data_IF_960262819595
#
_entry.id   IF_960262819595
#
_cell.length_a   1.000
_cell.length_b   1.000
_cell.length_c   1.000
_cell.angle_alpha   90.00
_cell.angle_beta   90.00
_cell.angle_gamma   90.00
#
_symmetry.space_group_name_H-M   'P 1'
#
loop_
_entity.id
_entity.type
_entity.pdbx_description
1 polymer ?
#
# COMPACT_ATOMS: atom_id res chain seq x y z
N UNK A 1 -27.88 -12.51 -7.05
CA UNK A 1 -26.73 -12.60 -8.36
C UNK A 1 -27.39 -12.55 -9.21
N UNK A 2 -26.95 -11.84 -10.35
CA UNK A 2 -27.29 -12.17 -11.97
C UNK A 2 -25.86 -12.21 -12.60
N UNK A 3 -26.19 -13.67 -13.33
CA UNK A 3 -24.88 -14.31 -13.72
C UNK A 3 -25.09 -14.39 -15.66
N UNK A 4 -24.24 -14.21 -16.09
CA UNK A 4 -23.79 -14.24 -17.69
C UNK A 4 -23.62 -15.93 -17.98
N UNK A 5 -23.75 -16.15 -19.38
CA UNK A 5 -23.46 -17.71 -19.26
C UNK A 5 -22.07 -17.84 -19.25
N UNK A 6 -21.03 -17.79 -19.25
CA UNK A 6 -19.86 -17.81 -19.20
C UNK A 6 -19.49 -18.10 -17.77
N UNK A 7 -20.19 -17.33 -16.60
CA UNK A 7 -19.68 -17.12 -15.16
C UNK A 7 -20.95 -18.47 -14.63
N UNK A 8 -21.96 -18.32 -15.05
CA UNK A 8 -22.54 -19.81 -14.85
C UNK A 8 -21.46 -20.96 -15.16
N UNK A 9 -20.84 -20.76 -16.38
CA UNK A 9 -20.00 -22.13 -16.53
C UNK A 9 -18.91 -22.25 -15.60
N UNK A 10 -18.13 -21.25 -15.58
CA UNK A 10 -17.26 -21.02 -14.32
C UNK A 10 -17.99 -22.01 -13.32
N UNK A 11 -19.26 -21.53 -12.76
CA UNK A 11 -19.87 -22.12 -11.37
C UNK A 11 -20.12 -23.47 -11.26
N UNK A 12 -20.24 -23.79 -12.65
CA UNK A 12 -21.05 -25.16 -12.99
C UNK A 12 -19.91 -26.30 -12.86
N UNK A 13 -18.04 -25.47 -13.03
CA UNK A 13 -17.22 -26.60 -13.03
C UNK A 13 -16.68 -26.61 -14.26
N UNK A 14 -17.50 -26.23 -15.22
CA UNK A 14 -16.78 -26.52 -16.91
C UNK A 14 -15.39 -25.64 -17.28
N UNK A 15 -14.88 -25.03 -16.09
CA UNK A 15 -13.13 -24.31 -16.35
C UNK A 15 -12.08 -24.86 -15.02
N UNK A 16 -12.92 -26.31 -14.63
CA UNK A 16 -12.22 -27.16 -13.43
C UNK A 16 -12.64 -26.27 -11.86
N UNK A 17 -12.03 -27.34 -11.13
CA UNK A 17 -12.31 -26.73 -9.32
C UNK A 17 -11.52 -25.62 -9.22
N UNK A 18 -10.83 -25.30 -9.18
CA UNK A 18 -10.10 -23.90 -8.97
C UNK A 18 -11.27 -22.83 -9.46
N UNK A 19 -11.06 -22.70 -10.54
CA UNK A 19 -12.20 -21.84 -11.29
C UNK A 19 -13.69 -21.95 -10.54
N UNK A 20 -14.17 -22.88 -10.30
CA UNK A 20 -15.27 -23.35 -9.71
C UNK A 20 -15.11 -22.60 -7.68
N UNK A 21 -14.41 -22.73 -7.34
CA UNK A 21 -14.55 -22.43 -6.21
C UNK A 21 -14.43 -20.84 -6.00
N UNK A 22 -13.55 -20.49 -7.45
CA UNK A 22 -13.36 -18.79 -7.18
C UNK A 22 -14.68 -18.48 -7.54
N UNK A 23 -15.15 -18.74 -9.06
CA UNK A 23 -16.37 -18.55 -9.06
C UNK A 23 -18.03 -18.30 -7.55
N UNK A 24 -17.82 -19.43 -6.71
CA UNK A 24 -18.65 -20.03 -5.80
C UNK A 24 -18.33 -18.46 -4.69
N UNK A 25 -17.12 -18.27 -4.53
CA UNK A 25 -16.49 -17.05 -3.39
C UNK A 25 -17.32 -16.04 -3.95
N UNK A 26 -17.18 -16.07 -5.49
CA UNK A 26 -17.23 -14.37 -5.66
C UNK A 26 -19.04 -14.33 -6.00
N UNK A 27 -19.78 -15.15 -6.06
CA UNK A 27 -21.15 -15.28 -5.84
C UNK A 27 -21.64 -15.14 -4.16
N UNK A 28 -21.00 -16.01 -3.53
CA UNK A 28 -21.58 -15.42 -1.52
C UNK A 28 -20.78 -14.38 -1.51
N UNK A 29 -20.08 -13.85 -2.13
CA UNK A 29 -18.98 -12.24 -2.00
C UNK A 29 -20.22 -10.38 -2.18
N UNK A 30 -20.76 -11.14 -3.55
CA UNK A 30 -21.76 -10.40 -4.46
C UNK A 30 -22.65 -10.12 -3.25
N UNK A 31 -23.15 -11.87 -3.73
CA UNK A 31 -24.64 -12.04 -2.44
C UNK A 31 -24.74 -11.21 -1.30
N UNK A 32 -23.53 -11.10 -0.44
CA UNK A 32 -23.30 -10.82 0.63
C UNK A 32 -23.13 -8.84 0.44
N UNK A 33 -22.81 -8.52 -0.39
CA UNK A 33 -22.86 -6.95 -0.88
C UNK A 33 -23.84 -6.13 -1.25
N UNK A 34 -25.45 -7.02 -1.80
CA UNK A 34 -26.08 -6.88 -2.19
C UNK A 34 -25.52 -6.35 -4.15
N UNK A 35 -24.65 -7.32 -4.41
CA UNK A 35 -24.26 -6.75 -6.04
C UNK A 35 -25.06 -7.34 -6.83
N UNK A 36 -25.74 -6.17 -7.76
CA UNK A 36 -26.67 -7.16 -9.03
C UNK A 36 -25.91 -8.16 -10.17
N UNK A 37 -24.86 -7.93 -10.38
CA UNK A 37 -24.26 -8.87 -11.25
C UNK A 37 -22.20 -8.33 -10.81
N UNK A 38 -21.54 -9.81 -11.68
CA UNK A 38 -20.38 -9.14 -11.84
C UNK A 38 -19.69 -8.62 -12.89
N UNK A 39 -18.42 -7.64 -12.94
CA UNK A 39 -17.98 -6.89 -13.55
C UNK A 39 -16.63 -7.68 -14.39
N UNK A 40 -16.24 -7.42 -15.37
CA UNK A 40 -15.24 -8.18 -16.00
C UNK A 40 -13.83 -7.31 -15.21
N UNK A 41 -12.74 -7.50 -14.50
CA UNK A 41 -11.50 -6.93 -14.59
C UNK A 41 -10.64 -7.55 -15.08
N UNK A 42 -9.40 -7.11 -15.59
CA UNK A 42 -8.17 -7.53 -16.52
C UNK A 42 -6.88 -7.06 -15.53
N UNK A 43 -6.78 -6.29 -14.69
CA UNK A 43 -6.01 -6.17 -13.75
C UNK A 43 -6.34 -6.47 -12.46
N UNK A 44 -5.49 -7.36 -11.72
CA UNK A 44 -5.50 -7.82 -10.22
C UNK A 44 -4.02 -7.75 -9.39
N UNK A 45 -4.06 -7.12 -8.62
CA UNK A 45 -2.70 -7.15 -7.41
C UNK A 45 -3.39 -7.32 -6.57
N UNK A 46 -2.71 -8.77 -5.99
CA UNK A 46 -2.90 -9.34 -4.50
C UNK A 46 -1.64 -10.27 -4.33
N UNK A 47 -1.99 -10.97 -3.25
CA UNK A 47 -0.78 -12.22 -2.70
C UNK A 47 -1.14 -13.31 -2.37
N UNK A 48 0.02 -13.46 -3.57
CA UNK A 48 0.24 -15.72 -3.68
C UNK A 48 1.13 -15.43 -2.72
N UNK A 49 1.49 -16.19 -1.90
CA UNK A 49 2.61 -16.62 -0.98
C UNK A 49 2.66 -17.28 0.55
N UNK A 50 3.25 -17.79 1.26
CA UNK A 50 3.28 -18.18 2.16
C UNK A 50 4.15 -17.51 3.67
N UNK A 51 4.81 -16.45 3.22
CA UNK A 51 5.78 -16.06 3.55
C UNK A 51 5.52 -15.54 5.50
N UNK A 52 4.17 -15.27 5.46
CA UNK A 52 3.93 -15.18 7.16
C UNK A 52 3.83 -16.14 8.31
N UNK A 53 4.20 -16.22 9.69
CA UNK A 53 4.33 -17.68 10.31
C UNK A 53 3.02 -18.06 10.28
N UNK A 54 2.44 -18.01 10.26
CA UNK A 54 0.66 -18.80 10.22
C UNK A 54 1.03 -19.62 8.42
N UNK A 55 0.94 -18.68 7.37
CA UNK A 55 0.73 -19.59 6.56
C UNK A 55 2.05 -20.63 6.07
N UNK A 56 3.46 -20.23 6.74
CA UNK A 56 4.64 -21.15 6.52
C UNK A 56 4.20 -22.62 6.93
N UNK A 57 3.28 -22.50 8.47
CA UNK A 57 2.65 -23.78 9.32
C UNK A 57 2.22 -24.62 8.28
N UNK A 58 0.85 -23.66 7.85
CA UNK A 58 0.00 -24.25 7.02
C UNK A 58 0.50 -24.61 5.65
N UNK A 59 1.17 -24.17 4.97
CA UNK A 59 2.29 -24.89 3.42
C UNK A 59 2.92 -26.76 4.12
N UNK A 60 3.51 -26.13 5.55
CA UNK A 60 4.14 -27.24 5.57
C UNK A 60 3.39 -28.53 5.92
N UNK A 61 2.12 -28.17 6.49
CA UNK A 61 1.32 -29.21 7.20
C UNK A 61 0.36 -30.25 5.79
N UNK A 62 -0.15 -29.23 5.10
CA UNK A 62 -1.34 -29.54 4.47
C UNK A 62 -0.85 -29.83 3.17
N UNK A 63 0.32 -29.62 2.33
CA UNK A 63 0.81 -30.27 1.08
C UNK A 63 0.68 -28.96 0.21
N UNK A 64 1.49 -27.89 0.69
CA UNK A 64 2.17 -26.89 -0.11
C UNK A 64 1.23 -26.13 -0.90
N UNK A 65 1.95 -24.88 -1.91
CA UNK A 65 1.14 -23.88 -2.00
C UNK A 65 -0.16 -23.72 -2.66
N UNK A 66 -0.69 -24.97 -3.02
CA UNK A 66 -1.95 -25.22 -3.48
C UNK A 66 -2.83 -25.69 -2.81
N UNK A 67 -2.68 -26.08 -1.44
CA UNK A 67 -3.05 -26.04 -0.37
C UNK A 67 -3.68 -24.42 0.49
N UNK A 68 -2.33 -23.89 0.46
CA UNK A 68 -2.20 -22.26 0.88
C UNK A 68 -3.22 -21.83 0.09
N UNK A 69 -3.27 -21.21 -1.42
CA UNK A 69 -3.92 -21.01 -2.25
C UNK A 69 -5.62 -21.43 -2.10
N UNK A 70 -5.94 -22.62 -2.06
CA UNK A 70 -7.13 -23.33 -2.07
C UNK A 70 -7.32 -22.54 -0.50
N UNK A 71 -7.34 -22.47 0.88
CA UNK A 71 -7.70 -22.27 1.72
C UNK A 71 -7.91 -20.66 1.79
N UNK A 72 -6.65 -19.79 1.81
CA UNK A 72 -6.84 -18.40 1.74
C UNK A 72 -6.95 -17.74 0.69
N UNK A 73 -6.79 -17.79 -0.47
CA UNK A 73 -6.98 -16.96 -2.00
C UNK A 73 -8.56 -17.47 -2.17
N UNK A 74 -9.11 -18.77 -2.04
CA UNK A 74 -10.48 -19.57 -2.37
C UNK A 74 -11.51 -20.39 -1.46
N UNK A 75 -11.02 -19.67 -0.10
CA UNK A 75 -11.88 -19.83 0.73
C UNK A 75 -12.46 -21.39 0.70
N UNK A 76 -11.71 -22.31 0.55
CA UNK A 76 -11.84 -23.77 0.34
C UNK A 76 -10.82 -24.64 0.94
N UNK A 77 -11.31 -24.94 2.02
CA UNK A 77 -10.95 -26.50 2.79
C UNK A 77 -10.07 -27.52 1.75
N UNK A 78 -11.23 -27.75 0.52
CA UNK A 78 -10.69 -28.63 -0.42
C UNK A 78 -9.46 -28.28 -1.11
N UNK A 79 -8.18 -28.74 -0.82
CA UNK A 79 -6.91 -28.52 -1.97
C UNK A 79 -7.24 -29.23 -3.32
N UNK A 80 -7.09 -28.01 -4.26
CA UNK A 80 -7.28 -27.97 -6.10
C UNK A 80 -6.21 -27.61 -6.64
N UNK A 81 -5.57 -28.09 -8.04
CA UNK A 81 -4.76 -27.65 -8.57
C UNK A 81 -4.94 -26.49 -8.81
N UNK A 82 -4.23 -25.39 -8.84
CA UNK A 82 -4.53 -23.98 -9.40
C UNK A 82 -3.83 -23.90 -10.68
N UNK A 83 -4.90 -23.52 -11.66
CA UNK A 83 -4.47 -23.13 -12.81
C UNK A 83 -3.51 -22.13 -13.07
N UNK A 84 -2.77 -21.74 -14.28
CA UNK A 84 -2.13 -20.19 -14.35
C UNK A 84 -3.76 -19.06 -14.75
N UNK A 85 -3.26 -17.92 -14.21
CA UNK A 85 -4.24 -16.71 -14.03
C UNK A 85 -4.70 -16.21 -15.03
N UNK A 86 -5.90 -16.41 -15.43
CA UNK A 86 -6.54 -15.72 -16.79
C UNK A 86 -6.66 -14.36 -16.79
N UNK A 87 -6.08 -13.56 -15.77
CA UNK A 87 -5.70 -12.19 -16.49
C UNK A 87 -4.46 -11.26 -15.86
N UNK A 88 -4.09 -10.38 -16.40
CA UNK A 88 -2.73 -9.60 -15.86
C UNK A 88 -2.79 -9.61 -14.38
N UNK A 89 -1.96 -10.00 -13.28
CA UNK A 89 -2.10 -10.35 -12.03
C UNK A 89 -0.97 -10.03 -11.65
N UNK A 90 -0.81 -9.13 -10.69
CA UNK A 90 0.61 -8.59 -9.96
C UNK A 90 0.28 -8.85 -8.52
N UNK A 91 1.74 -9.48 -8.07
CA UNK A 91 2.03 -9.56 -6.73
C UNK A 91 2.32 -8.05 -6.04
N UNK A 92 2.19 -7.78 -4.43
CA UNK A 92 1.72 -6.99 -4.06
C UNK A 92 3.21 -7.20 -2.76
N UNK A 93 3.86 -6.04 -1.96
CA UNK A 93 4.53 -6.84 -1.24
C UNK A 93 4.27 -7.75 -0.58
N UNK A 94 5.78 -8.74 0.25
CA UNK A 94 6.08 -9.86 0.46
C UNK A 94 6.50 -9.54 2.44
N UNK A 95 6.93 -10.02 2.98
CA UNK A 95 7.39 -9.85 4.42
C UNK A 95 8.80 -10.00 4.78
N UNK A 96 9.94 -10.28 3.19
CA UNK A 96 11.13 -10.59 3.64
C UNK A 96 11.69 -10.12 2.10
N UNK A 97 12.85 -9.46 2.26
CA UNK A 97 13.86 -9.43 1.15
C UNK A 97 14.90 -10.59 1.23
N UNK A 98 14.88 -11.31 0.42
CA UNK A 98 16.08 -12.64 0.74
C UNK A 98 16.95 -11.93 0.31
N UNK A 99 17.50 -11.02 -0.65
CA UNK A 99 18.99 -10.61 -0.26
C UNK A 99 19.31 -9.60 1.62
N UNK A 100 17.93 -9.23 1.76
CA UNK A 100 18.61 -8.81 3.21
C UNK A 100 18.69 -9.51 4.38
N UNK A 101 18.25 -10.84 4.07
CA UNK A 101 17.60 -11.81 5.19
C UNK A 101 18.37 -12.31 6.26
N UNK A 102 19.69 -12.15 6.03
CA UNK A 102 20.35 -11.95 7.57
C UNK A 102 20.30 -10.47 8.70
N UNK A 103 20.36 -9.78 7.73
CA UNK A 103 20.21 -8.35 7.98
C UNK A 103 18.45 -8.20 9.18
N UNK A 104 17.59 -8.55 8.41
CA UNK A 104 16.54 -8.83 9.25
C UNK A 104 16.57 -9.98 10.06
N UNK A 105 17.31 -10.62 10.44
CA UNK A 105 17.47 -11.52 11.39
C UNK A 105 16.47 -13.14 10.69
N UNK A 106 16.29 -13.38 9.54
CA UNK A 106 15.51 -14.36 8.78
C UNK A 106 16.20 -14.87 8.28
N UNK A 107 16.34 -16.41 8.91
CA UNK A 107 16.92 -18.02 8.49
C UNK A 107 16.52 -18.57 7.36
N UNK A 108 17.51 -19.03 6.76
CA UNK A 108 17.67 -19.51 5.40
C UNK A 108 16.74 -20.50 5.19
N UNK A 109 16.06 -21.13 6.20
CA UNK A 109 14.69 -22.11 5.84
C UNK A 109 13.51 -20.85 5.08
N UNK A 110 13.29 -19.92 6.00
CA UNK A 110 12.29 -19.11 5.32
C UNK A 110 12.35 -18.44 4.23
N UNK A 111 13.77 -18.23 3.62
CA UNK A 111 14.53 -17.69 2.09
C UNK A 111 13.77 -18.96 1.42
N UNK A 112 13.79 -19.89 1.37
CA UNK A 112 13.98 -21.08 0.60
C UNK A 112 12.07 -21.41 0.56
N UNK A 113 11.21 -21.06 1.66
CA UNK A 113 10.16 -20.83 1.74
C UNK A 113 9.54 -19.31 0.72
N UNK A 114 10.23 -18.42 0.90
CA UNK A 114 9.95 -17.32 0.30
C UNK A 114 10.44 -17.19 -1.75
N UNK A 115 11.36 -18.69 -1.85
CA UNK A 115 11.75 -18.61 -2.77
C UNK A 115 10.93 -19.76 -3.68
N UNK A 116 10.18 -20.53 -3.21
CA UNK A 116 9.28 -21.53 -3.62
C UNK A 116 7.75 -20.52 -4.11
N UNK A 117 7.60 -20.01 -3.28
CA UNK A 117 6.48 -18.78 -3.34
C UNK A 117 6.43 -18.28 -4.54
N UNK A 118 7.32 -17.50 -4.63
CA UNK A 118 7.87 -17.04 -5.74
C UNK A 118 7.74 -17.48 -7.17
N UNK A 119 8.77 -18.74 -6.68
CA UNK A 119 8.59 -19.56 -8.41
C UNK A 119 6.91 -20.33 -8.31
N UNK A 120 5.99 -20.67 -7.59
CA UNK A 120 4.88 -20.66 -7.82
C UNK A 120 4.18 -19.70 -8.64
N UNK A 121 4.32 -18.51 -7.59
CA UNK A 121 3.53 -17.36 -8.35
C UNK A 121 3.88 -17.20 -9.27
N UNK A 122 5.11 -17.07 -9.53
CA UNK A 122 5.32 -17.12 -11.23
C UNK A 122 5.05 -18.01 -12.27
N UNK A 123 4.88 -19.32 -12.05
CA UNK A 123 4.47 -20.59 -12.49
C UNK A 123 3.29 -20.40 -13.10
N UNK A 124 2.49 -19.53 -12.25
CA UNK A 124 0.83 -19.30 -12.47
C UNK A 124 1.03 -18.32 -13.42
N UNK A 125 1.61 -17.58 -14.03
CA UNK A 125 1.85 -16.35 -14.41
C UNK A 125 1.56 -15.08 -13.60
N UNK A 126 1.88 -15.21 -12.69
CA UNK A 126 1.79 -14.03 -11.65
C UNK A 126 3.15 -12.84 -11.96
N UNK A 127 2.69 -11.45 -12.38
CA UNK A 127 4.09 -10.63 -12.26
C UNK A 127 4.58 -10.29 -10.08
N UNK A 128 5.83 -10.95 -10.20
CA UNK A 128 6.65 -10.55 -9.07
C UNK A 128 6.96 -8.87 -8.68
N UNK A 129 6.02 -8.15 -9.16
CA UNK A 129 6.50 -6.51 -8.38
C UNK A 129 7.01 -6.18 -6.86
N UNK A 130 6.07 -7.14 -6.23
CA UNK A 130 6.73 -7.23 -4.81
C UNK A 130 6.87 -5.89 -4.47
N UNK A 131 5.77 -4.97 -4.79
CA UNK A 131 5.15 -3.60 -3.83
C UNK A 131 4.39 -3.34 -2.97
N UNK A 132 4.38 -2.50 -2.56
CA UNK A 132 2.95 -1.75 -2.26
C UNK A 132 2.60 -0.76 -3.11
N UNK A 133 3.22 -0.66 -4.48
CA UNK A 133 2.73 0.70 -5.10
C UNK A 133 2.92 -0.11 -6.61
N UNK A 134 2.28 -0.55 -7.09
CA UNK A 134 2.23 -1.69 -8.10
C UNK A 134 2.23 -0.47 -9.23
N UNK A 135 2.06 0.65 -9.26
CA UNK A 135 1.54 1.85 -10.42
C UNK A 135 2.89 2.49 -10.48
N UNK A 136 4.24 2.44 -9.37
CA UNK A 136 5.40 2.80 -10.08
C UNK A 136 6.32 1.95 -10.73
N UNK A 137 5.58 0.52 -11.47
CA UNK A 137 6.53 -0.24 -11.76
C UNK A 137 5.94 -1.07 -12.71
N UNK A 138 4.80 -0.19 -13.25
CA UNK A 138 4.43 -0.10 -14.33
C UNK A 138 3.11 -1.19 -14.63
N UNK A 139 2.00 -0.99 -13.67
CA UNK A 139 0.95 -1.45 -13.59
C UNK A 139 0.08 -0.17 -13.05
N UNK A 140 -0.05 0.34 -14.50
CA UNK A 140 -0.86 1.52 -14.32
C UNK A 140 -2.24 1.29 -15.04
N UNK A 141 -3.29 1.37 -13.97
CA UNK A 141 -4.64 1.48 -14.63
C UNK A 141 -5.22 2.47 -15.47
N UNK A 142 -5.91 2.52 -16.96
CA UNK A 142 -6.54 3.71 -16.86
C UNK A 142 -7.61 4.14 -16.54
N UNK A 143 -8.36 5.72 -16.24
CA UNK A 143 -9.33 5.64 -16.15
C UNK A 143 -10.44 4.83 -16.58
N UNK A 144 -11.47 4.65 -15.48
CA UNK A 144 -12.58 3.79 -15.75
C UNK A 144 -12.58 2.02 -15.69
N UNK A 145 -11.21 1.67 -15.70
CA UNK A 145 -10.80 0.32 -15.88
C UNK A 145 -11.02 -0.51 -14.21
N UNK A 146 -11.88 -1.23 -14.24
CA UNK A 146 -12.28 -2.29 -13.21
C UNK A 146 -11.26 -3.25 -12.50
N UNK A 147 -10.26 -2.78 -11.68
CA UNK A 147 -9.60 -3.53 -10.81
C UNK A 147 -9.89 -4.51 -9.56
N UNK A 148 -8.91 -5.34 -9.64
CA UNK A 148 -9.23 -5.80 -8.05
C UNK A 148 -7.78 -6.09 -7.23
N UNK A 149 -7.98 -5.21 -6.69
CA UNK A 149 -6.75 -4.00 -5.81
C UNK A 149 -6.65 -4.73 -4.38
N UNK A 150 -5.82 -5.40 -3.67
CA UNK A 150 -5.16 -5.40 -2.22
C UNK A 150 -4.54 -4.14 -1.87
N UNK A 151 -4.07 -3.43 -0.46
CA UNK A 151 -2.79 -2.39 -0.21
C UNK A 151 -3.70 -1.30 -0.31
N UNK A 152 -4.44 -0.97 1.00
CA UNK A 152 -5.25 0.35 1.39
C UNK A 152 -4.12 1.55 0.41
N UNK A 153 -3.31 1.60 0.65
CA UNK A 153 -2.27 2.70 -0.08
C UNK A 153 -2.44 2.65 -1.62
N UNK A 154 -2.23 1.93 -2.15
CA UNK A 154 -2.61 1.00 -3.61
C UNK A 154 -3.92 1.61 -4.12
N UNK A 155 -5.17 1.20 -3.10
CA UNK A 155 -6.37 1.12 -3.86
C UNK A 155 -6.92 2.76 -4.18
N UNK A 156 -6.59 3.62 -2.63
CA UNK A 156 -6.56 4.88 -2.57
C UNK A 156 -6.42 6.26 -3.56
N UNK A 157 -5.20 5.14 -4.17
CA UNK A 157 -4.07 5.75 -5.22
C UNK A 157 -5.02 5.65 -6.59
N UNK A 158 -4.85 4.36 -6.94
CA UNK A 158 -5.71 4.08 -8.43
C UNK A 158 -7.17 4.87 -8.59
N UNK A 159 -8.03 4.88 -7.31
CA UNK A 159 -9.61 5.05 -7.41
C UNK A 159 -8.92 6.81 -7.52
N UNK A 160 -8.09 7.60 -6.70
CA UNK A 160 -8.02 9.05 -7.00
C UNK A 160 -7.44 9.49 -7.70
N UNK A 161 -6.29 9.12 -8.25
CA UNK A 161 -5.24 9.77 -9.19
C UNK A 161 -5.02 9.40 -10.39
N UNK A 162 -5.77 7.85 -10.59
CA UNK A 162 -5.59 7.50 -12.06
C UNK A 162 -7.00 7.17 -12.50
N UNK A 163 -8.00 7.15 -11.14
CA UNK A 163 -9.69 7.27 -11.99
C UNK A 163 -9.90 5.59 -12.16
N UNK A 164 -9.19 4.49 -11.78
CA UNK A 164 -9.16 3.46 -11.53
C UNK A 164 -10.85 2.94 -10.78
N UNK A 165 -11.40 1.99 -10.83
CA UNK A 165 -12.66 1.32 -10.39
C UNK A 165 -12.09 0.73 -9.61
N UNK A 166 -11.97 0.36 -8.15
CA UNK A 166 -11.59 -1.04 -7.36
C UNK A 166 -11.95 -0.37 -5.72
N UNK A 167 -12.62 -1.47 -4.59
CA UNK A 167 -12.74 -1.44 -3.47
C UNK A 167 -11.43 -2.01 -2.93
N UNK A 168 -11.07 -1.84 -1.67
CA UNK A 168 -9.99 -2.93 -1.18
C UNK A 168 -10.87 -3.92 -1.09
N UNK A 169 -9.84 -4.74 -1.80
CA UNK A 169 -10.36 -6.04 -1.88
C UNK A 169 -9.78 -6.52 -1.03
N UNK A 170 -10.17 -8.44 -0.90
CA UNK A 170 -9.16 -9.36 0.39
C UNK A 170 -8.28 -10.18 -0.60
N UNK A 171 -7.38 -11.11 0.27
CA UNK A 171 -6.58 -11.93 -0.68
C UNK A 171 -7.54 -12.94 -1.59
N UNK A 172 -8.96 -13.10 -0.56
CA UNK A 172 -9.93 -14.50 -1.51
C UNK A 172 -10.25 -13.62 -2.24
N UNK A 173 -10.78 -12.58 -2.65
CA UNK A 173 -11.47 -12.17 -4.00
C UNK A 173 -10.52 -11.17 -4.52
N UNK A 174 -9.54 -11.10 -4.56
CA UNK A 174 -8.61 -10.66 -5.30
C UNK A 174 -8.09 -12.46 -6.04
N UNK A 175 -7.43 -13.03 -4.99
CA UNK A 175 -7.72 -14.59 -5.82
C UNK A 175 -8.59 -15.39 -6.50
N UNK A 176 -9.56 -15.22 -6.30
CA UNK A 176 -10.55 -15.48 -7.43
C UNK A 176 -10.94 -14.91 -8.24
N UNK A 177 -10.38 -13.10 -8.60
CA UNK A 177 -10.77 -12.82 -9.54
C UNK A 177 -9.44 -13.21 -10.36
N UNK A 178 -7.89 -13.16 -9.65
CA UNK A 178 -7.08 -13.88 -10.88
C UNK A 178 -7.34 -15.00 -11.87
N UNK A 179 -8.04 -16.11 -11.21
CA UNK A 179 -8.56 -16.90 -12.05
C UNK A 179 -9.71 -16.96 -12.91
N UNK A 180 -10.97 -16.21 -12.16
CA UNK A 180 -12.51 -15.65 -13.02
C UNK A 180 -12.19 -14.89 -13.76
N UNK A 181 -11.03 -13.82 -13.98
CA UNK A 181 -11.55 -12.51 -14.63
C UNK A 181 -12.33 -11.46 -14.23
N UNK A 182 -13.31 -11.63 -12.69
CA UNK A 182 -14.64 -11.21 -12.31
C UNK A 182 -14.29 -11.03 -10.75
N UNK A 183 -15.03 -9.70 -10.68
CA UNK A 183 -15.38 -9.45 -9.58
C UNK A 183 -17.02 -8.48 -8.93
N UNK A 184 -17.07 -8.61 -7.78
CA UNK A 184 -18.92 -8.01 -7.57
C UNK A 184 -18.84 -6.76 -8.01
N UNK A 185 -20.18 -6.01 -8.77
CA UNK A 185 -19.99 -4.90 -9.19
C UNK A 185 -20.67 -4.04 -8.07
N UNK A 186 -20.39 -3.58 -7.38
CA UNK A 186 -20.30 -2.93 -5.98
C UNK A 186 -19.71 -2.09 -5.33
N UNK A 187 -19.85 -0.69 -4.37
CA UNK A 187 -18.88 -0.29 -4.09
C UNK A 187 -18.71 0.70 -4.79
N UNK A 188 -17.24 1.22 -4.58
CA UNK A 188 -16.41 2.06 -5.85
C UNK A 188 -16.18 1.61 -7.09
N UNK A 189 -16.89 0.60 -7.33
CA UNK A 189 -17.07 0.18 -9.21
C UNK A 189 -18.60 0.97 -9.84
N UNK A 190 -18.98 1.34 -8.74
CA UNK A 190 -20.49 2.50 -9.09
C UNK A 190 -20.26 3.60 -9.15
N UNK A 191 -20.80 4.50 -10.00
CA UNK A 191 -20.45 5.99 -10.48
C UNK A 191 -21.22 6.63 -9.36
N UNK A 192 -22.10 6.52 -8.47
CA UNK A 192 -22.93 6.82 -7.69
C UNK A 192 -22.36 6.90 -6.40
N UNK A 193 -21.32 5.85 -6.56
CA UNK A 193 -20.59 5.71 -4.74
C UNK A 193 -19.44 6.59 -4.88
N UNK A 194 -18.63 6.97 -5.89
CA UNK A 194 -17.21 7.34 -6.14
C UNK A 194 -17.78 9.02 -5.97
N UNK A 195 -18.91 9.94 -5.25
CA UNK A 195 -18.93 11.03 -4.83
C UNK A 195 -18.77 11.28 -4.00
N UNK A 196 -17.93 12.63 -3.52
CA UNK A 196 -17.80 13.62 -2.54
C UNK A 196 -18.81 13.51 -1.41
N UNK A 197 -18.58 13.23 -0.20
CA UNK A 197 -19.28 13.97 0.97
C UNK A 197 -19.02 15.11 1.51
N UNK A 198 -17.92 14.54 1.76
CA UNK A 198 -16.83 15.87 2.59
C UNK A 198 -16.13 17.24 1.97
N UNK A 199 -16.50 18.37 2.18
CA UNK A 199 -15.76 19.45 1.64
C UNK A 199 -14.41 19.89 2.60
N UNK A 200 -13.40 19.75 2.37
CA UNK A 200 -12.04 20.07 3.00
C UNK A 200 -11.55 21.27 2.36
N UNK A 201 -11.85 22.19 3.18
CA UNK A 201 -10.95 23.54 2.62
C UNK A 201 -9.67 24.04 3.47
N UNK A 202 -8.54 23.84 2.06
CA UNK A 202 -7.35 24.38 2.83
C UNK A 202 -7.25 26.14 3.30
N UNK A 203 -7.03 26.49 4.56
CA UNK A 203 -6.66 27.44 5.13
C UNK A 203 -5.49 27.98 5.08
N UNK A 204 -4.38 27.24 4.82
CA UNK A 204 -2.76 27.50 4.84
C UNK A 204 -2.24 26.46 3.31
N UNK A 205 -0.78 26.93 2.95
CA UNK A 205 -0.10 26.14 2.30
C UNK A 205 0.12 24.75 2.23
N UNK A 206 -0.27 23.75 1.53
CA UNK A 206 -0.10 22.39 1.59
C UNK A 206 1.20 22.49 0.82
N UNK A 207 2.42 22.23 1.09
CA UNK A 207 3.68 22.24 0.08
C UNK A 207 4.77 21.07 0.09
N UNK A 208 4.74 20.75 1.12
CA UNK A 208 5.89 19.75 1.37
C UNK A 208 5.17 17.91 1.91
N UNK A 209 5.63 16.91 1.71
CA UNK A 209 5.68 16.10 1.49
C UNK A 209 4.96 15.48 3.29
N UNK A 210 6.01 16.06 3.99
CA UNK A 210 5.02 16.18 4.92
C UNK A 210 3.60 16.57 5.53
N UNK A 211 3.74 17.74 5.01
CA UNK A 211 1.98 18.49 4.96
C UNK A 211 1.01 17.71 4.61
N UNK A 212 1.81 16.97 3.17
CA UNK A 212 0.45 16.07 2.31
C UNK A 212 0.14 14.45 3.21
N UNK A 213 1.39 14.20 4.17
CA UNK A 213 1.02 13.10 5.17
C UNK A 213 0.08 13.84 5.96
N UNK A 214 0.25 15.15 6.81
CA UNK A 214 -0.28 15.13 8.04
C UNK A 214 -1.93 15.77 7.41
N UNK A 215 -2.09 16.13 6.37
CA UNK A 215 -3.45 16.39 5.85
C UNK A 215 -4.38 15.39 5.79
N UNK A 216 -3.54 14.37 5.08
CA UNK A 216 -4.03 13.13 4.94
C UNK A 216 -4.20 12.47 5.66
N UNK A 217 -3.45 12.47 6.95
CA UNK A 217 -3.93 11.96 8.73
C UNK A 217 -5.20 12.28 9.00
N UNK A 218 -5.29 13.82 8.90
CA UNK A 218 -6.02 14.49 10.05
C UNK A 218 -7.64 13.70 8.54
N UNK A 219 -7.58 14.26 7.61
CA UNK A 219 -9.26 14.08 6.73
C UNK A 219 -9.21 12.68 7.19
N UNK A 220 -7.98 11.95 6.83
CA UNK A 220 -9.23 10.06 7.45
C UNK A 220 -9.60 10.11 8.80
N UNK A 221 -8.95 10.45 9.68
CA UNK A 221 -9.76 11.04 11.26
C UNK A 221 -10.21 11.46 10.85
N UNK A 222 -11.45 12.80 10.36
CA UNK A 222 -12.24 13.52 10.37
C UNK A 222 -13.34 12.86 9.67
N UNK A 223 -12.91 11.87 8.29
CA UNK A 223 -14.12 11.31 7.63
C UNK A 223 -14.74 9.76 7.51
N UNK A 224 -13.52 9.73 8.42
CA UNK A 224 -13.64 7.97 8.34
C UNK A 224 -13.40 7.66 6.86
N UNK A 225 -14.44 6.29 6.69
CA UNK A 225 -14.66 5.95 5.34
C UNK A 225 -15.29 6.86 4.47
N UNK A 226 -15.43 7.92 4.55
CA UNK A 226 -16.10 8.59 3.31
C UNK A 226 -15.33 9.17 2.45
N UNK A 227 -15.76 9.91 1.62
CA UNK A 227 -15.02 10.46 0.20
C UNK A 227 -14.52 12.07 0.41
N UNK A 228 -13.66 12.53 0.62
CA UNK A 228 -13.31 13.92 0.81
C UNK A 228 -13.16 14.66 -0.34
N UNK A 229 -13.21 15.65 -0.49
CA UNK A 229 -13.39 16.84 -1.39
C UNK A 229 -12.37 17.76 -1.28
N UNK A 230 -11.62 18.07 -1.40
CA UNK A 230 -10.31 19.32 -0.80
C UNK A 230 -10.07 19.86 -2.08
N UNK A 231 -10.49 21.23 -1.71
CA UNK A 231 -10.27 22.55 -2.67
C UNK A 231 -9.24 23.18 -1.54
N UNK A 232 -8.84 24.27 -2.44
CA UNK A 232 -8.06 24.90 -2.01
C UNK A 232 -6.47 24.94 -2.22
N UNK A 233 -5.78 23.75 -3.13
CA UNK A 233 -4.72 23.86 -3.42
C UNK A 233 -3.99 24.88 -4.46
N UNK A 234 -2.81 25.02 -4.19
CA UNK A 234 -2.04 26.29 -4.65
C UNK A 234 -1.26 25.69 -5.52
N UNK A 235 -0.63 24.55 -5.48
CA UNK A 235 0.32 24.02 -6.06
C UNK A 235 0.14 22.72 -7.13
N UNK A 236 0.39 22.44 -7.95
CA UNK A 236 0.25 21.01 -8.84
C UNK A 236 1.08 19.97 -7.89
N UNK A 237 0.81 19.41 -7.16
CA UNK A 237 1.55 17.97 -6.47
C UNK A 237 1.80 17.02 -7.58
N UNK A 238 3.03 16.72 -7.16
CA UNK A 238 3.80 15.26 -7.95
C UNK A 238 3.27 14.55 -7.20
N UNK A 239 3.52 12.92 -8.01
CA UNK A 239 2.63 11.90 -7.44
C UNK A 239 3.26 11.49 -6.22
N UNK A 240 4.16 11.82 -5.02
CA UNK A 240 4.52 11.90 -3.93
C UNK A 240 4.17 12.13 -3.22
N UNK A 241 3.45 13.12 -3.05
CA UNK A 241 2.51 13.87 -2.34
C UNK A 241 0.96 13.11 -2.45
N UNK A 242 0.87 12.96 -3.54
CA UNK A 242 -0.55 12.43 -3.48
C UNK A 242 -0.57 10.86 -3.06
N UNK A 243 0.17 10.27 -3.42
CA UNK A 243 0.51 8.73 -2.75
C UNK A 243 0.56 8.98 -0.90
N UNK A 244 1.59 9.89 -0.80
CA UNK A 244 1.69 9.97 0.80
C UNK A 244 -0.02 10.84 1.89
N UNK A 245 -0.44 11.52 0.86
CA UNK A 245 -1.66 11.47 1.85
C UNK A 245 -3.14 10.83 1.23
N UNK A 246 -3.09 10.29 0.41
CA UNK A 246 -3.70 8.78 0.11
C UNK A 246 -3.36 7.72 1.49
N UNK A 247 -2.00 7.19 1.09
CA UNK A 247 -1.60 6.61 2.20
C UNK A 247 -2.27 6.90 4.06
N UNK A 248 -1.85 8.01 4.35
CA UNK A 248 -2.16 8.20 5.41
C UNK A 248 -4.00 8.77 5.83
N UNK A 249 -4.51 8.74 5.25
CA UNK A 249 -5.96 8.84 5.06
C UNK A 249 -6.54 7.65 4.93
N UNK A 250 -6.12 6.96 4.31
CA UNK A 250 -6.52 5.27 4.24
C UNK A 250 -6.09 4.63 5.88
N UNK A 251 -5.59 4.81 5.91
CA UNK A 251 -4.36 4.53 7.51
C UNK A 251 -5.33 4.92 8.55
N UNK A 252 -5.90 6.40 8.56
CA UNK A 252 -6.23 6.74 9.86
C UNK A 252 -7.82 6.68 9.84
N UNK A 253 -7.98 6.53 8.57
CA UNK A 253 -9.75 6.79 8.54
C UNK A 253 -10.33 5.38 7.99
N UNK A 254 -9.47 5.07 6.64
CA UNK A 254 -10.03 3.61 5.88
C UNK A 254 -10.77 4.24 4.84
N UNK A 255 -10.15 5.64 4.38
CA UNK A 255 -10.59 5.89 2.97
C UNK A 255 -9.98 5.60 1.66
N UNK A 256 -11.07 4.84 0.88
CA UNK A 256 -10.57 4.32 -0.36
C UNK A 256 -10.96 5.23 -1.22
N UNK A 257 -11.33 6.42 -1.61
CA UNK A 257 -11.51 7.26 -2.70
C UNK A 257 -11.09 9.02 -2.20
N UNK A 258 -10.02 9.71 -2.71
CA UNK A 258 -10.33 11.23 -2.83
C UNK A 258 -10.73 12.22 -3.87
N UNK A 259 -11.07 13.26 -3.75
CA UNK A 259 -11.16 14.13 -4.69
C UNK A 259 -10.53 15.39 -4.32
N UNK A 260 -9.57 15.76 -5.23
CA UNK A 260 -8.40 17.30 -5.23
C UNK A 260 -8.89 17.72 -7.03
N UNK A 261 -10.00 19.02 -6.41
CA UNK A 261 -10.48 20.19 -7.03
C UNK A 261 -9.46 20.63 -8.05
N UNK A 262 -9.84 20.51 -9.43
CA UNK A 262 -8.80 20.54 -9.94
C UNK A 262 -7.30 19.71 -10.91
N UNK A 263 -7.43 19.12 -10.27
CA UNK A 263 -6.51 17.88 -10.10
C UNK A 263 -6.80 16.46 -10.30
N UNK A 264 -7.73 15.48 -9.74
CA UNK A 264 -8.06 14.15 -10.00
C UNK A 264 -9.20 14.12 -10.47
N UNK A 265 -8.73 13.05 -11.73
CA UNK A 265 -9.46 12.86 -13.47
C UNK A 265 -11.11 13.38 -13.15
N UNK A 266 -11.57 12.50 -11.88
CA UNK A 266 -13.03 12.62 -11.51
C UNK A 266 -13.67 14.02 -10.81
N UNK A 267 -12.89 14.80 -10.68
CA UNK A 267 -13.26 16.48 -9.64
C UNK A 267 -12.02 17.62 -10.80
N UNK A 268 -12.67 17.44 -11.88
CA UNK A 268 -11.86 19.07 -12.44
C UNK A 268 -12.43 20.21 -11.91
N UNK A 269 -13.53 20.31 -11.39
CA UNK A 269 -14.78 21.51 -10.76
C UNK A 269 -15.29 20.76 -9.39
N UNK A 270 -15.63 21.21 -8.37
CA UNK A 270 -16.18 20.94 -7.60
C UNK A 270 -18.09 20.35 -7.68
N UNK A 271 -18.40 20.76 -9.07
CA UNK A 271 -19.60 20.51 -8.90
C UNK A 271 -19.56 18.72 -9.69
N UNK A 272 -18.34 18.50 -10.07
CA UNK A 272 -17.94 16.90 -10.67
C UNK A 272 -17.44 15.72 -9.36
N UNK A 273 -16.96 16.50 -8.43
CA UNK A 273 -16.57 16.00 -7.42
C UNK A 273 -17.74 15.81 -6.72
N UNK A 274 -19.00 16.57 -6.48
CA UNK A 274 -19.69 16.36 -5.69
C UNK A 274 -21.13 15.52 -6.70
N UNK A 275 -21.09 15.87 -7.42
CA UNK A 275 -22.70 15.68 -8.61
C UNK A 275 -23.39 16.36 -8.14
N UNK A 276 -24.80 15.83 -8.12
CA UNK A 276 -26.32 16.21 -8.17
C UNK A 276 -26.16 16.76 -6.22
N UNK A 277 -25.31 16.46 -5.26
CA UNK A 277 -24.74 16.09 -3.50
C UNK A 277 -24.79 17.33 -3.31
N UNK A 278 -25.03 17.80 -2.62
CA UNK A 278 -24.19 18.92 -1.38
C UNK A 278 -23.19 17.99 -0.10
N UNK A 279 -22.29 18.59 -0.03
CA UNK A 279 -21.33 18.36 1.11
C UNK A 279 -22.66 17.96 2.52
N UNK A 280 -22.22 17.16 3.09
CA UNK A 280 -22.66 16.62 4.82
C UNK A 280 -22.07 17.18 5.47
N UNK A 281 -20.45 18.21 4.91
CA UNK A 281 -19.90 18.59 6.17
C UNK A 281 -18.87 19.26 5.52
N UNK A 282 -18.83 20.98 5.93
CA UNK A 282 -17.65 21.90 5.79
C UNK A 282 -16.67 21.53 6.39
N UNK A 283 -14.97 21.32 6.56
CA UNK A 283 -14.06 21.30 7.43
C UNK A 283 -12.93 22.35 6.77
N UNK A 284 -11.95 22.59 7.98
CA UNK A 284 -11.17 23.88 7.44
C UNK A 284 -9.54 22.74 7.76
N UNK A 285 -8.84 23.30 7.32
CA UNK A 285 -7.22 22.82 7.57
C UNK A 285 -6.50 23.86 7.34
N UNK A 286 -6.27 24.08 8.42
CA UNK A 286 -4.94 25.33 8.98
C UNK A 286 -3.84 24.71 9.49
N UNK A 287 -2.91 25.69 10.18
CA UNK A 287 -1.80 25.03 11.12
C UNK A 287 -2.37 24.73 12.88
N UNK A 288 -4.02 24.46 12.84
CA UNK A 288 -4.40 23.91 14.13
C UNK A 288 -4.58 22.50 14.15
N UNK A 289 -4.81 21.95 12.90
CA UNK A 289 -5.57 21.06 12.28
C UNK A 289 -3.92 19.83 12.17
N UNK A 290 -3.22 20.90 11.14
CA UNK A 290 -2.02 20.42 11.29
C UNK A 290 -0.83 20.11 12.19
N UNK A 291 -1.05 21.07 13.13
CA UNK A 291 -0.45 20.66 14.92
C UNK A 291 -1.16 19.11 15.08
N UNK A 292 -2.56 18.99 15.20
CA UNK A 292 -2.75 18.37 16.52
C UNK A 292 -2.42 16.75 15.32
N UNK A 293 -2.36 16.96 14.00
CA UNK A 293 -2.17 16.03 13.23
C UNK A 293 -1.18 15.36 13.50
N UNK A 294 0.09 16.26 13.75
CA UNK A 294 1.46 16.09 13.98
C UNK A 294 1.75 15.15 15.24
N UNK A 295 1.34 15.88 16.37
CA UNK A 295 0.62 15.27 17.95
C UNK A 295 0.53 14.00 18.11
N UNK A 296 -0.27 13.55 16.78
CA UNK A 296 -1.38 12.87 16.88
C UNK A 296 -0.21 11.16 16.54
N UNK A 297 0.20 11.51 15.31
CA UNK A 297 1.42 10.65 14.67
C UNK A 297 2.57 10.40 15.51
N UNK A 298 2.74 11.49 16.12
CA UNK A 298 3.91 11.02 17.18
C UNK A 298 3.62 10.65 18.68
N UNK A 299 2.27 10.23 18.77
CA UNK A 299 1.76 10.15 20.07
C UNK A 299 2.22 9.03 20.96
N UNK A 300 3.25 7.95 19.96
CA UNK A 300 4.49 7.32 20.44
C UNK A 300 5.63 7.15 21.14
N UNK A 301 6.03 8.87 20.87
CA UNK A 301 7.65 8.98 20.81
C UNK A 301 7.98 9.92 21.70
N UNK A 302 8.68 9.42 22.62
CA UNK A 302 8.93 10.39 23.67
C UNK A 302 11.06 10.51 23.84
N UNK A 303 11.22 9.00 23.44
CA UNK A 303 13.24 9.30 23.44
C UNK A 303 13.48 9.80 22.40
N UNK A 304 14.61 10.40 22.66
CA UNK A 304 15.30 11.37 21.29
C UNK A 304 16.35 10.16 20.60
N UNK A 305 16.91 9.44 21.30
CA UNK A 305 17.81 8.58 20.77
C UNK A 305 17.04 7.55 20.05
N UNK A 306 17.34 7.30 18.50
CA UNK A 306 17.04 7.24 17.33
C UNK A 306 17.71 5.90 16.84
N UNK A 307 17.27 4.85 17.21
CA UNK A 307 17.88 3.58 17.08
C UNK A 307 18.13 2.84 15.40
N UNK A 308 16.73 3.61 14.51
CA UNK A 308 16.15 2.82 13.46
C UNK A 308 15.67 4.35 12.72
N UNK A 309 16.08 4.56 11.31
CA UNK A 309 15.59 5.36 10.55
C UNK A 309 14.99 4.06 9.54
N UNK A 310 13.37 3.97 9.20
CA UNK A 310 12.78 3.54 8.20
C UNK A 310 11.82 4.61 7.24
N UNK A 311 12.11 4.27 5.67
CA UNK A 311 12.13 5.50 4.96
C UNK A 311 11.10 4.03 3.80
N UNK A 312 10.37 4.70 2.95
CA UNK A 312 9.89 3.97 1.97
C UNK A 312 8.40 3.39 2.25
N UNK A 313 7.66 4.40 2.90
CA UNK A 313 6.02 3.65 3.10
C UNK A 313 4.91 4.60 2.58
N UNK A 314 4.65 4.63 1.43
CA UNK A 314 4.47 3.58 1.01
C UNK A 314 5.72 3.61 0.31
N UNK A 315 6.45 2.58 -0.36
CA UNK A 315 7.66 2.44 -1.18
C UNK A 315 8.52 3.71 -2.21
N UNK A 316 9.40 3.98 -2.03
CA UNK A 316 9.76 5.29 -2.06
C UNK A 316 9.99 4.88 -4.25
N UNK A 317 9.86 6.09 -4.49
CA UNK A 317 9.93 6.60 -6.10
C UNK A 317 11.44 6.48 -6.47
N UNK A 318 12.02 6.46 -7.70
CA UNK A 318 13.50 6.89 -7.82
C UNK A 318 13.75 8.48 -7.67
N UNK A 319 12.82 9.11 -7.33
CA UNK A 319 12.78 10.78 -7.19
C UNK A 319 13.06 11.43 -5.48
N UNK A 320 12.22 10.06 -5.02
CA UNK A 320 12.60 10.27 -3.56
C UNK A 320 13.99 9.68 -3.05
N UNK A 321 14.17 8.48 -4.09
CA UNK A 321 16.07 8.05 -3.75
C UNK A 321 16.53 9.06 -3.57
N UNK A 322 16.64 9.67 -4.90
CA UNK A 322 17.13 10.91 -5.51
C UNK A 322 17.32 12.14 -4.01
N UNK A 323 16.53 12.24 -3.61
CA UNK A 323 16.40 13.36 -2.32
C UNK A 323 16.93 12.94 -1.24
N UNK A 324 16.90 11.65 -1.28
CA UNK A 324 18.03 10.99 0.05
C UNK A 324 19.09 11.28 -0.32
N UNK A 325 19.67 10.53 -1.13
CA UNK A 325 21.41 10.55 -1.86
C UNK A 325 21.89 12.48 -2.03
N UNK A 326 20.76 13.20 -2.18
CA UNK A 326 21.36 14.96 -1.85
C UNK A 326 21.54 15.44 -0.35
N UNK A 327 20.88 14.38 0.23
CA UNK A 327 21.05 14.83 1.82
C UNK A 327 22.41 13.94 2.09
N UNK A 328 22.58 12.49 1.81
CA UNK A 328 23.53 11.97 2.73
C UNK A 328 24.92 11.60 1.81
N UNK A 329 24.82 12.41 0.75
CA UNK A 329 26.37 12.05 0.13
C UNK A 329 27.27 12.70 0.81
N UNK A 330 28.32 12.24 1.21
CA UNK A 330 29.89 12.89 1.65
C UNK A 330 29.67 12.54 3.28
N UNK A 331 27.92 12.10 3.84
CA UNK A 331 27.69 11.55 4.87
C UNK A 331 28.37 10.22 5.91
N UNK A 332 28.09 10.22 7.16
CA UNK A 332 28.05 8.65 7.41
C UNK A 332 26.97 8.74 9.04
N UNK A 333 26.23 7.76 8.96
CA UNK A 333 25.35 7.48 9.61
C UNK A 333 26.09 7.19 11.24
N UNK A 334 25.77 7.49 12.44
CA UNK A 334 25.93 7.10 14.08
C UNK A 334 25.99 5.87 13.55
N UNK A 335 26.73 5.02 14.56
CA UNK A 335 26.63 3.87 14.83
C UNK A 335 25.61 3.29 15.95
N UNK A 336 25.17 4.35 16.71
CA UNK A 336 23.91 3.65 17.30
C UNK A 336 22.37 3.50 16.00
N UNK A 337 22.40 3.98 14.58
CA UNK A 337 21.70 4.18 13.72
C UNK A 337 21.50 3.11 12.90
N UNK A 338 20.40 2.31 12.58
CA UNK A 338 20.25 2.00 11.07
C UNK A 338 19.77 2.76 10.24
N UNK A 339 19.76 2.94 9.00
CA UNK A 339 18.68 3.26 8.15
C UNK A 339 18.18 2.19 6.93
N UNK A 340 17.02 1.94 6.90
CA UNK A 340 16.33 1.13 5.90
C UNK A 340 15.61 1.85 4.92
N UNK A 341 16.08 1.25 3.90
CA UNK A 341 14.73 2.61 2.62
C UNK A 341 13.88 1.30 1.60
N UNK A 342 12.90 1.43 1.60
CA UNK A 342 12.12 0.53 1.23
C UNK A 342 11.92 0.98 -0.05
N UNK A 343 11.77 0.46 -1.58
CA UNK A 343 11.91 0.21 -3.07
C UNK A 343 11.44 -0.59 -3.57
N UNK A 344 11.00 -0.63 -4.70
CA UNK A 344 10.77 -1.93 -5.86
C UNK A 344 11.58 -2.84 -6.24
N UNK A 345 11.70 -3.64 -6.73
CA UNK A 345 13.05 -3.86 -7.24
C UNK A 345 13.47 -3.51 -8.40
N UNK A 346 13.00 -3.23 -9.45
CA UNK A 346 12.71 -2.51 -10.52
C UNK A 346 13.34 -0.93 -10.65
N UNK A 347 12.74 0.15 -9.30
CA UNK A 347 12.67 1.02 -8.90
C UNK A 347 14.68 0.84 -8.48
N UNK A 348 14.81 -0.18 -7.33
CA UNK A 348 16.12 -0.18 -7.01
C UNK A 348 17.39 -0.61 -8.71
N UNK A 349 17.00 -1.21 -9.51
CA UNK A 349 17.90 -1.79 -10.67
C UNK A 349 17.81 -0.44 -11.19
N UNK A 350 17.21 0.65 -11.23
CA UNK A 350 17.50 1.81 -11.66
C UNK A 350 18.72 2.49 -11.22
N UNK A 351 18.14 2.65 -9.45
CA UNK A 351 18.86 3.59 -8.55
C UNK A 351 20.36 3.06 -8.38
N UNK A 352 20.41 1.52 -8.73
CA UNK A 352 22.10 1.39 -9.06
C UNK A 352 22.69 1.67 -10.11
N UNK A 353 22.05 2.12 -11.46
CA UNK A 353 22.76 2.41 -12.08
C UNK A 353 22.91 4.12 -12.12
N UNK A 354 22.01 4.62 -11.41
CA UNK A 354 22.33 6.01 -11.11
C UNK A 354 23.67 6.37 -10.15
N UNK A 355 23.63 4.96 -9.15
CA UNK A 355 25.07 5.12 -8.31
C UNK A 355 23.85 5.11 -6.70
N UNK A 356 22.79 5.74 -6.81
CA UNK A 356 22.16 5.95 -5.70
C UNK A 356 22.53 4.79 -4.45
N UNK A 357 22.06 3.62 -4.61
CA UNK A 357 22.09 2.71 -4.26
C UNK A 357 23.64 3.38 -3.30
N UNK A 358 24.82 3.07 -4.08
CA UNK A 358 26.20 3.36 -3.73
C UNK A 358 26.27 4.40 -2.75
N UNK A 359 25.74 5.05 -2.72
CA UNK A 359 25.80 6.71 -1.70
C UNK A 359 25.01 6.27 -0.45
N UNK A 360 24.07 5.59 -0.49
CA UNK A 360 23.73 5.26 0.52
C UNK A 360 24.56 4.57 1.27
N UNK A 361 24.47 3.35 0.73
CA UNK A 361 25.65 2.40 1.24
C UNK A 361 26.75 2.77 1.96
N UNK A 362 27.73 3.70 1.31
CA UNK A 362 28.94 4.75 1.90
C UNK A 362 28.27 5.37 3.00
N UNK A 363 27.33 5.90 2.98
CA UNK A 363 27.06 6.78 4.11
C UNK A 363 26.72 5.41 5.52
N UNK A 364 26.07 4.36 5.20
CA UNK A 364 25.90 2.99 6.20
C UNK A 364 23.99 2.65 5.87
N UNK A 365 23.95 3.69 4.85
CA UNK A 365 22.56 2.80 4.73
C UNK A 365 22.05 1.73 4.28
N UNK A 366 20.51 1.03 3.89
CA UNK A 366 20.63 -0.29 3.25
C UNK A 366 19.31 0.03 2.40
N UNK A 367 19.09 -0.39 1.15
CA UNK A 367 18.14 0.24 0.13
C UNK A 367 17.77 -1.88 0.04
N UNK A 368 15.84 -1.42 0.30
CA UNK A 368 15.64 -2.98 0.51
C UNK A 368 14.41 -3.35 -0.23
N UNK A 369 14.16 -4.01 -0.91
CA UNK A 369 13.18 -4.33 -1.63
C UNK A 369 12.19 -5.55 -1.17
N UNK A 370 10.87 -5.70 -2.04
CA UNK A 370 9.93 -7.11 -2.11
C UNK A 370 9.32 -6.93 -0.53
N UNK A 371 9.55 -5.91 0.40
CA UNK A 371 9.23 -5.65 1.95
C UNK A 371 9.20 -4.67 2.79
N UNK A 372 8.41 -4.34 3.26
CA UNK A 372 8.27 -3.55 4.77
C UNK A 372 8.79 -4.16 6.23
N UNK A 373 9.47 -2.87 6.92
CA UNK A 373 8.94 -3.64 8.46
C UNK A 373 8.17 -3.90 9.21
N UNK A 374 7.08 -3.43 8.60
CA UNK A 374 5.25 -3.25 9.16
C UNK A 374 5.06 -4.84 8.49
N UNK A 375 5.35 -5.11 7.78
CA UNK A 375 4.24 -6.35 6.66
C UNK A 375 5.77 -7.63 7.59
N UNK A 376 6.46 -7.52 7.39
CA UNK A 376 7.77 -8.19 7.71
C UNK A 376 7.62 -8.79 9.19
N UNK A 377 7.67 -7.73 10.06
CA UNK A 377 7.87 -8.20 11.80
C UNK A 377 9.35 -7.58 11.78
N UNK A 378 9.82 -6.82 10.96
CA UNK A 378 11.60 -6.78 10.82
C UNK A 378 12.19 -5.55 10.94
N UNK A 379 12.86 -5.51 12.25
CA UNK A 379 13.75 -4.56 12.65
C UNK A 379 14.97 -4.66 12.73
N UNK A 380 16.06 -3.53 13.22
CA UNK A 380 17.50 -3.94 13.50
C UNK A 380 17.16 -4.66 14.96
N UNK A 381 18.21 -5.27 15.57
CA UNK A 381 17.85 -6.13 16.79
C UNK A 381 18.38 -5.20 18.00
N UNK A 382 17.26 -4.92 19.11
CA UNK A 382 17.25 -3.93 19.89
C UNK A 382 16.76 -2.44 19.77
N UNK A 383 16.00 -2.28 18.57
CA UNK A 383 15.46 -1.05 18.01
C UNK A 383 14.53 -0.60 19.25
N UNK A 384 14.43 0.29 19.91
CA UNK A 384 13.01 0.97 20.43
C UNK A 384 12.36 1.88 20.16
N UNK A 385 13.28 2.90 19.41
CA UNK A 385 12.91 4.05 18.74
C UNK A 385 13.12 4.43 16.99
N UNK A 386 12.30 4.43 16.31
CA UNK A 386 12.21 4.72 14.96
C UNK A 386 11.89 6.49 14.60
N UNK A 387 12.78 6.18 13.45
CA UNK A 387 12.16 7.44 13.17
C UNK A 387 11.87 7.34 11.64
N UNK A 388 10.69 7.87 11.08
CA UNK A 388 10.03 7.84 9.51
C UNK A 388 9.14 9.11 9.28
N UNK A 389 9.34 9.25 7.75
CA UNK A 389 8.86 10.85 7.22
C UNK A 389 7.31 9.86 6.26
N UNK A 390 6.42 9.52 6.68
CA UNK A 390 5.32 8.77 6.60
C UNK A 390 4.57 8.64 7.38
N UNK A 391 3.22 9.15 7.69
CA UNK A 391 2.39 9.39 8.89
C UNK A 391 1.35 8.03 8.79
N UNK A 392 1.45 7.31 7.82
CA UNK A 392 1.13 5.86 7.60
C UNK A 392 1.93 4.91 8.43
N UNK A 393 3.32 5.12 8.29
CA UNK A 393 4.24 4.71 9.15
C UNK A 393 4.21 4.71 10.81
N UNK A 394 4.30 5.73 10.91
CA UNK A 394 4.22 6.36 12.45
C UNK A 394 2.83 5.77 13.09
N UNK A 395 1.81 5.59 12.25
CA UNK A 395 0.56 4.89 12.70
C UNK A 395 0.64 3.23 13.10
N UNK A 396 1.35 3.00 12.23
CA UNK A 396 1.23 0.91 12.44
C UNK A 396 2.58 0.89 12.76
N UNK A 397 3.84 1.33 12.33
CA UNK A 397 5.11 0.84 12.80
C UNK A 397 5.21 0.44 14.50
N UNK A 398 4.53 1.72 15.37
CA UNK A 398 4.72 1.39 16.74
C UNK A 398 4.07 0.41 17.32
N UNK A 399 2.47 0.31 16.75
CA UNK A 399 1.56 -0.56 17.28
C UNK A 399 1.56 -2.35 16.97
N UNK A 400 2.46 -2.11 15.62
CA UNK A 400 2.81 -3.77 15.04
C UNK A 400 4.16 -4.23 15.96
N UNK A 401 5.08 -3.01 16.12
CA UNK A 401 6.36 -3.86 16.90
C UNK A 401 7.01 -3.74 18.12
N UNK A 402 5.81 -2.69 19.10
CA UNK A 402 5.82 -2.43 20.34
C UNK A 402 7.66 -1.76 20.46
N UNK A 403 7.20 -0.81 19.59
CA UNK A 403 8.43 0.58 19.77
C UNK A 403 7.87 2.08 19.90
N UNK A 404 8.59 2.83 20.08
CA UNK A 404 7.96 4.22 19.84
C UNK A 404 8.51 4.68 18.50
N UNK A 405 7.94 5.77 17.25
CA UNK A 405 8.17 6.00 16.41
C UNK A 405 7.96 7.92 15.93
N UNK A 406 9.27 8.75 15.66
CA UNK A 406 9.15 10.13 15.71
C UNK A 406 8.57 10.35 13.78
N UNK A 407 8.15 10.94 13.91
CA UNK A 407 7.26 11.29 12.43
C UNK A 407 8.19 12.84 12.04
N UNK A 408 8.33 12.66 10.64
CA UNK A 408 8.79 14.35 10.86
C UNK A 408 8.88 14.00 8.91
N UNK A 409 10.46 15.35 8.26
CA UNK A 409 10.74 15.53 7.38
C UNK A 409 11.82 14.52 6.45
N UNK A 410 11.43 14.04 5.23
CA UNK A 410 12.58 12.88 4.87
C UNK A 410 14.42 13.80 5.48
N UNK A 411 14.39 14.84 5.41
CA UNK A 411 15.33 15.76 5.71
C UNK A 411 15.95 15.15 7.18
N UNK A 412 14.71 15.19 8.21
CA UNK A 412 14.96 15.36 9.71
C UNK A 412 15.25 14.09 9.83
N UNK A 413 14.54 13.17 9.34
CA UNK A 413 14.74 11.65 9.24
C UNK A 413 16.86 11.36 8.82
N UNK A 414 16.71 11.68 7.76
CA UNK A 414 18.34 11.57 7.87
C UNK A 414 19.02 12.04 8.22
N UNK A 415 19.32 13.16 9.33
CA UNK A 415 19.70 14.09 10.20
C UNK A 415 19.77 13.21 11.30
N UNK A 416 18.64 12.60 11.67
CA UNK A 416 18.44 11.99 12.75
C UNK A 416 19.43 10.37 12.60
N UNK A 417 19.27 9.96 11.64
CA UNK A 417 20.54 8.74 10.90
C UNK A 417 21.46 9.14 11.26
N UNK A 418 21.85 10.43 10.60
CA UNK A 418 23.52 10.73 11.15
C UNK A 418 23.89 11.08 12.51
N UNK A 419 22.98 11.81 12.96
CA UNK A 419 23.14 12.15 14.48
C UNK A 419 22.93 11.29 15.91
N UNK A 420 22.23 9.93 15.23
CA UNK A 420 21.43 9.09 16.28
C UNK A 420 20.49 9.54 17.42
N UNK A 421 19.91 10.74 17.02
CA UNK A 421 19.15 11.56 17.81
C UNK A 421 18.17 12.54 16.69
N UNK A 422 16.76 12.07 17.16
CA UNK A 422 15.86 13.16 17.12
C UNK A 422 15.95 14.30 17.67
N UNK A 423 15.99 15.53 16.39
CA UNK A 423 15.85 16.97 16.67
C UNK A 423 14.56 17.93 16.02
N UNK A 424 13.86 16.62 14.91
CA UNK A 424 12.30 17.38 14.57
C UNK A 424 11.29 17.88 15.38
N UNK A 425 11.10 19.15 14.53
CA UNK A 425 9.98 20.00 15.36
C UNK A 425 9.01 20.33 14.05
N UNK A 426 7.69 20.73 14.67
CA UNK A 426 6.87 21.22 13.84
C UNK A 426 7.46 22.43 13.75
N UNK A 427 7.80 23.01 12.55
CA UNK A 427 8.16 24.58 12.22
C UNK A 427 7.01 25.22 11.51
#
# INVERSE_FOLDING_TARGET
>A
MRLRDDEKAMLAGDQGPAVQKAMDLLVRYGEALDAQCLVDTRNVAGTIGATTPFLRQYAEREGGMDAVFSEFNLDSAEVVQIPKVKVFSSHLQQGIDPRHAKRQGIGEDVVRIYETGQAYSSGLGVQPLNTCTPYQVGNVPVKGEHCAWMESSAVIYINSVLGARTNAEGRESTGAAMLTGKIPYWGLHLDENRRGTHLIQLDMDVSTTADWGLLGYWVGEQVQDCIPVIEGVSHQPNLARLKHFGAAAASSGGVEMYHLVGVTPEARTREQAFGASRPSAILRFGEAERRWAYEQVNVTAHDAQVDFVMLGCPHYSLEQLWEVCQLLEGQRLSANTELWIFTAASIKQLADVAGYTRIIEQAGGHVMTDTCSAIGKVLPKGTRVAAVDSAKQAHYLPAIMGIQAWFGTTAECIQAAIDGRWKGVLR
#
